data_IF_076730367476
#
_entry.id   IF_076730367476
#
_cell.length_a   1.000
_cell.length_b   1.000
_cell.length_c   1.000
_cell.angle_alpha   90.00
_cell.angle_beta   90.00
_cell.angle_gamma   90.00
#
_symmetry.space_group_name_H-M   'P 1'
#
loop_
_entity.id
_entity.type
_entity.pdbx_description
1 polymer ?
#
# COMPACT_ATOMS: atom_id res chain seq x y z
N UNK A 1 -1.74 22.40 -28.28
CA UNK A 1 -0.55 21.53 -28.47
C UNK A 1 -0.03 21.06 -27.03
N UNK A 2 0.10 22.15 -25.98
CA UNK A 2 0.21 22.11 -24.74
C UNK A 2 -0.69 21.76 -23.62
N UNK A 3 -1.94 21.96 -23.77
CA UNK A 3 -3.28 21.96 -23.15
C UNK A 3 -3.59 20.38 -24.09
N UNK A 4 -3.45 19.75 -24.66
CA UNK A 4 -3.64 18.29 -24.97
C UNK A 4 -2.71 16.95 -24.52
N UNK A 5 -1.55 17.70 -24.19
CA UNK A 5 -0.54 16.86 -23.59
C UNK A 5 -0.89 16.17 -21.88
N UNK A 6 -1.15 17.40 -21.68
CA UNK A 6 -1.91 17.72 -20.37
C UNK A 6 -2.60 16.54 -19.48
N UNK A 7 -3.64 16.63 -20.91
CA UNK A 7 -5.11 15.52 -20.31
C UNK A 7 -4.82 14.11 -20.75
N UNK A 8 -3.73 13.85 -21.63
CA UNK A 8 -3.38 12.41 -21.41
C UNK A 8 -3.38 11.82 -20.03
N UNK A 9 -2.39 12.34 -19.30
CA UNK A 9 -2.18 11.63 -18.24
C UNK A 9 -3.19 12.10 -16.75
N UNK A 10 -4.51 12.85 -17.31
CA UNK A 10 -5.52 12.29 -15.90
C UNK A 10 -6.59 11.89 -16.51
N UNK A 11 -6.13 10.52 -15.55
CA UNK A 11 -7.23 9.06 -16.14
C UNK A 11 -8.60 9.55 -14.88
N UNK A 12 -9.71 9.12 -15.41
CA UNK A 12 -10.61 9.85 -15.05
C UNK A 12 -11.28 8.87 -13.54
N UNK A 13 -11.90 8.81 -12.20
CA UNK A 13 -11.90 8.13 -11.67
C UNK A 13 -12.89 7.35 -11.88
N UNK A 14 -13.45 6.10 -11.02
CA UNK A 14 -14.62 5.06 -11.42
C UNK A 14 -15.39 5.88 -10.84
N UNK A 15 -16.89 6.06 -11.00
CA UNK A 15 -17.93 6.02 -10.63
C UNK A 15 -18.74 4.69 -10.58
N UNK A 16 -18.59 4.47 -9.27
CA UNK A 16 -19.04 3.06 -8.43
C UNK A 16 -20.72 2.99 -8.79
N UNK A 17 -21.53 2.00 -9.05
CA UNK A 17 -23.00 1.99 -8.95
C UNK A 17 -23.83 2.72 -10.21
N UNK A 18 -23.42 2.17 -11.23
CA UNK A 18 -23.74 2.90 -12.74
C UNK A 18 -24.00 1.90 -13.23
N UNK A 19 -25.40 1.23 -13.25
CA UNK A 19 -25.44 -0.61 -13.88
C UNK A 19 -24.46 -1.17 -14.27
N UNK A 20 -24.92 -1.77 -14.65
CA UNK A 20 -23.88 -3.33 -14.50
C UNK A 20 -22.77 -3.46 -15.86
N UNK A 21 -23.47 -2.81 -16.73
CA UNK A 21 -22.63 -2.55 -17.81
C UNK A 21 -20.94 -1.74 -17.62
N UNK A 22 -21.04 -0.55 -16.49
CA UNK A 22 -20.00 0.01 -15.69
C UNK A 22 -18.81 -1.18 -14.91
N UNK A 23 -19.02 -2.17 -14.85
CA UNK A 23 -18.08 -3.60 -14.38
C UNK A 23 -18.58 -3.21 -12.93
N UNK A 24 -18.66 -2.22 -12.01
CA UNK A 24 -18.95 -2.40 -10.38
C UNK A 24 -20.46 -1.80 -10.54
N UNK A 25 -21.44 -2.50 -11.06
CA UNK A 25 -22.76 -2.47 -10.50
C UNK A 25 -23.31 -2.76 -9.19
N UNK A 26 -24.19 -3.84 -9.01
CA UNK A 26 -25.38 -3.58 -7.99
C UNK A 26 -24.63 -3.72 -6.53
N UNK A 27 -23.16 -4.19 -6.45
CA UNK A 27 -22.43 -4.53 -5.31
C UNK A 27 -21.47 -3.09 -5.25
N UNK A 28 -20.91 -2.93 -6.35
CA UNK A 28 -19.92 -1.58 -6.18
C UNK A 28 -18.58 -2.97 -6.25
N UNK A 29 -18.09 -3.79 -6.21
CA UNK A 29 -17.12 -4.58 -6.24
C UNK A 29 -17.23 -5.28 -4.52
N UNK A 30 -17.76 -4.96 -3.50
CA UNK A 30 -18.23 -5.54 -2.35
C UNK A 30 -18.20 -6.58 -2.22
N UNK A 31 -19.21 -7.32 -2.93
CA UNK A 31 -19.95 -8.55 -2.41
C UNK A 31 -21.64 -8.49 -2.04
N UNK A 32 -22.07 -9.65 -1.65
CA UNK A 32 -23.39 -9.21 -1.14
C UNK A 32 -23.45 -8.82 0.02
N UNK A 33 -23.04 -9.53 1.44
CA UNK A 33 -23.32 -9.65 2.68
C UNK A 33 -21.97 -9.74 3.22
N UNK A 34 -21.98 -9.28 4.97
CA UNK A 34 -20.91 -9.08 5.68
C UNK A 34 -20.59 -7.73 6.06
N UNK A 35 -19.59 -7.68 7.37
CA UNK A 35 -19.06 -6.50 7.59
C UNK A 35 -18.49 -5.78 6.87
N UNK A 36 -17.59 -6.44 5.82
CA UNK A 36 -16.77 -5.40 4.74
C UNK A 36 -17.99 -4.81 3.61
N UNK A 37 -18.57 -5.17 3.44
CA UNK A 37 -19.87 -4.91 2.74
C UNK A 37 -20.73 -3.46 3.01
N UNK A 38 -20.68 -3.41 4.64
CA UNK A 38 -21.45 -2.52 5.00
C UNK A 38 -20.70 -0.85 5.38
N UNK A 39 -22.03 0.11 5.25
CA UNK A 39 -21.31 1.47 5.33
C UNK A 39 -20.23 1.34 6.89
N UNK A 40 -19.32 2.20 6.94
CA UNK A 40 -18.63 2.22 8.13
C UNK A 40 -18.38 1.28 8.60
N UNK A 41 -17.70 0.57 7.81
CA UNK A 41 -16.72 -0.79 8.54
C UNK A 41 -15.42 -0.17 8.52
N UNK A 42 -14.59 -0.77 9.53
CA UNK A 42 -13.25 -0.25 9.72
C UNK A 42 -12.95 -1.44 10.68
N UNK A 43 -12.17 -2.70 10.30
CA UNK A 43 -11.43 -3.54 10.73
C UNK A 43 -10.20 -3.33 10.95
N UNK A 44 -9.49 -3.18 12.67
CA UNK A 44 -8.29 -3.31 12.23
C UNK A 44 -7.04 -3.85 11.13
N UNK A 45 -6.65 -2.93 10.42
CA UNK A 45 -5.71 -4.21 9.63
C UNK A 45 -4.93 -5.22 10.20
N UNK A 46 -4.40 -5.16 11.51
CA UNK A 46 -3.73 -6.49 11.90
C UNK A 46 -4.85 -7.32 12.55
N UNK A 47 -5.94 -7.15 12.59
CA UNK A 47 -6.91 -8.12 13.14
C UNK A 47 -6.52 -9.52 12.59
N UNK A 48 -6.72 -9.94 13.27
CA UNK A 48 -7.05 -11.55 12.81
C UNK A 48 -8.39 -12.53 12.88
N UNK A 49 -8.96 -11.68 13.77
CA UNK A 49 -10.50 -12.46 13.85
C UNK A 49 -10.34 -12.92 15.00
N UNK A 50 -9.73 -13.18 16.21
CA UNK A 50 -9.91 -13.24 17.55
C UNK A 50 -8.27 -13.81 18.16
N UNK A 51 -7.41 -14.41 16.69
CA UNK A 51 -6.14 -14.63 16.95
C UNK A 51 -5.32 -13.73 17.42
N UNK A 52 -4.51 -14.01 18.29
CA UNK A 52 -3.49 -13.11 19.12
C UNK A 52 -3.10 -12.46 17.98
N UNK A 53 -2.57 -11.04 17.86
CA UNK A 53 -2.01 -10.32 15.81
C UNK A 53 -0.68 -10.75 16.08
N UNK A 54 0.11 -10.83 15.14
CA UNK A 54 1.37 -11.50 14.59
C UNK A 54 2.52 -10.46 15.81
N UNK A 55 2.43 -9.24 15.46
CA UNK A 55 3.51 -8.42 16.34
C UNK A 55 3.23 -8.28 17.83
N UNK A 56 2.64 -9.01 17.87
CA UNK A 56 2.33 -9.14 19.76
C UNK A 56 3.06 -10.56 20.16
N UNK A 57 2.93 -11.97 18.65
CA UNK A 57 3.70 -12.93 18.83
C UNK A 57 4.99 -13.13 18.84
N UNK A 58 5.76 -12.01 18.36
CA UNK A 58 6.81 -11.60 18.22
C UNK A 58 7.92 -11.05 19.12
N UNK A 59 8.69 -11.48 19.23
CA UNK A 59 9.50 -10.87 20.54
C UNK A 59 9.61 -8.99 19.77
N UNK A 60 10.21 -8.24 20.79
CA UNK A 60 10.48 -7.20 20.03
C UNK A 60 12.15 -6.78 19.89
N UNK A 61 12.58 -6.64 18.90
CA UNK A 61 14.05 -6.43 18.06
C UNK A 61 14.08 -5.30 19.16
N UNK A 62 15.91 -5.73 19.65
CA UNK A 62 16.41 -4.93 20.60
C UNK A 62 16.86 -3.65 20.03
N UNK A 63 16.81 -2.79 19.81
CA UNK A 63 17.79 -1.49 18.93
C UNK A 63 18.00 -1.59 17.23
N UNK A 64 17.60 -0.74 16.76
CA UNK A 64 18.22 -0.55 15.18
C UNK A 64 19.97 0.18 14.97
N UNK A 65 20.39 -1.23 14.80
CA UNK A 65 21.84 -1.00 14.64
C UNK A 65 22.11 0.56 13.83
N UNK A 66 22.78 1.63 14.34
CA UNK A 66 23.09 2.59 13.79
C UNK A 66 24.14 2.15 12.60
N UNK A 67 25.16 1.03 12.24
CA UNK A 67 25.92 0.63 11.45
C UNK A 67 25.53 0.69 10.38
N UNK A 68 24.40 0.00 10.06
CA UNK A 68 24.01 -0.76 8.75
C UNK A 68 23.85 0.70 7.32
N UNK A 69 23.55 2.35 8.02
CA UNK A 69 23.80 3.44 7.08
C UNK A 69 25.21 3.41 6.80
N UNK A 70 26.16 3.43 7.53
CA UNK A 70 27.33 3.99 7.52
C UNK A 70 27.86 2.94 6.96
N UNK A 71 27.79 1.64 7.04
CA UNK A 71 29.00 0.65 5.82
C UNK A 71 27.99 0.32 4.94
N UNK A 72 27.43 1.12 4.60
CA UNK A 72 26.73 1.46 3.03
C UNK A 72 27.39 2.11 2.28
N UNK A 73 27.54 3.82 3.30
CA UNK A 73 27.94 4.68 2.67
C UNK A 73 29.58 4.44 2.46
N UNK A 74 30.11 4.14 3.60
CA UNK A 74 31.35 3.46 3.25
C UNK A 74 31.71 2.61 2.03
N UNK A 75 31.38 1.55 1.69
CA UNK A 75 31.30 0.68 0.51
C UNK A 75 31.15 1.63 -0.73
N UNK A 76 30.19 2.05 -1.11
CA UNK A 76 29.90 3.20 -2.09
C UNK A 76 31.11 3.73 -2.25
N UNK A 77 31.87 4.68 -1.41
CA UNK A 77 32.81 5.75 -1.49
C UNK A 77 34.12 4.37 -2.13
N UNK A 78 34.73 3.70 -1.53
CA UNK A 78 35.39 2.87 -1.69
C UNK A 78 35.35 2.22 -2.76
N UNK A 79 34.25 1.69 -3.27
CA UNK A 79 34.04 1.41 -5.03
C UNK A 79 34.80 2.40 -5.89
N UNK A 80 33.50 4.05 -5.34
CA UNK A 80 34.37 5.38 -6.25
C UNK A 80 35.15 5.56 -6.09
N UNK A 81 36.25 5.55 -4.99
CA UNK A 81 38.07 5.66 -4.87
C UNK A 81 38.60 4.31 -5.54
N UNK A 82 38.01 3.42 -6.04
CA UNK A 82 38.83 2.07 -6.79
C UNK A 82 38.88 2.36 -8.45
N UNK A 83 37.94 2.96 -9.23
CA UNK A 83 37.59 3.21 -10.39
C UNK A 83 38.43 4.91 -11.08
N UNK A 84 38.87 5.39 -10.39
CA UNK A 84 40.18 6.50 -9.90
C UNK A 84 41.16 5.96 -9.95
#
# INVERSE_FOLDING_TARGET
MILEVFNIFIKKKKRLGRGYSSGNGKTCGRGHKGQKSRAGFKIPLFFEGGQTNFFKKKPKIKQKSKNILKNKFFSILYENKKFN
#
